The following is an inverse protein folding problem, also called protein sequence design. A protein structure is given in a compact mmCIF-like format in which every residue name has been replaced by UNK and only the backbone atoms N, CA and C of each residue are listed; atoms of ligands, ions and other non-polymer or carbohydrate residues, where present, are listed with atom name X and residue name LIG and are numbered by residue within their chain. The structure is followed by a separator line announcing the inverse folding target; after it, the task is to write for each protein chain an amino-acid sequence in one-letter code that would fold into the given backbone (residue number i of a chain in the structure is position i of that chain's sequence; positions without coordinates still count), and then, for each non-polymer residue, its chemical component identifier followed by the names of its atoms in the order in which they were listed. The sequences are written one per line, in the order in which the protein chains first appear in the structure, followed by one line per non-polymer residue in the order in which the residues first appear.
data_IF_601083021478
#
_entry.id   IF_601083021478
#
_cell.length_a   1.000
_cell.length_b   1.000
_cell.length_c   1.000
_cell.angle_alpha   90.00
_cell.angle_beta   90.00
_cell.angle_gamma   90.00
#
_symmetry.space_group_name_H-M   'P 1'
#
loop_
_entity.id
_entity.type
_entity.pdbx_description
1 polymer ?
#
# COMPACT_ATOMS: atom_id res chain seq x y z
N UNK A 1 9.97 -68.55 -8.82
CA UNK A 1 11.13 -67.57 -8.12
C UNK A 1 10.60 -66.30 -7.91
N UNK A 2 10.59 -65.70 -6.52
CA UNK A 2 9.64 -64.55 -6.12
C UNK A 2 10.70 -63.28 -6.42
N UNK A 3 11.04 -62.29 -7.17
CA UNK A 3 12.33 -61.28 -7.52
C UNK A 3 11.48 -60.22 -7.04
N UNK A 4 12.39 -60.06 -5.65
CA UNK A 4 12.29 -59.12 -4.24
C UNK A 4 13.04 -57.78 -5.21
N UNK A 5 11.87 -57.01 -5.11
CA UNK A 5 12.89 -55.37 -5.85
C UNK A 5 12.89 -54.39 -4.55
N UNK A 6 14.47 -54.68 -4.24
CA UNK A 6 14.84 -53.83 -3.39
C UNK A 6 14.86 -53.01 -3.92
N UNK A 7 14.29 -51.55 -3.57
CA UNK A 7 14.60 -49.84 -4.07
C UNK A 7 15.31 -49.79 -3.36
N UNK A 8 16.50 -49.25 -3.71
CA UNK A 8 17.34 -48.81 -3.38
C UNK A 8 17.07 -46.97 -3.05
N UNK A 9 16.64 -46.01 -2.31
CA UNK A 9 16.19 -44.86 -2.26
C UNK A 9 17.61 -44.27 -2.53
N UNK A 10 17.29 -42.98 -3.65
CA UNK A 10 18.37 -42.15 -4.37
C UNK A 10 18.75 -42.02 -2.70
N UNK A 11 20.18 -41.50 -2.58
CA UNK A 11 20.44 -40.60 -1.51
C UNK A 11 20.41 -38.84 -2.12
N UNK A 12 19.55 -38.54 -1.50
CA UNK A 12 19.32 -36.93 -1.59
C UNK A 12 20.12 -36.53 -1.06
N UNK A 13 21.77 -36.13 -1.33
CA UNK A 13 22.80 -35.22 -0.92
C UNK A 13 22.26 -33.45 -0.95
N UNK A 14 21.23 -33.56 -1.57
CA UNK A 14 20.74 -31.67 -1.46
C UNK A 14 20.99 -31.34 -0.18
N UNK A 15 21.78 -30.45 0.10
CA UNK A 15 22.21 -29.40 0.61
C UNK A 15 20.80 -28.93 1.05
N UNK A 16 20.14 -29.44 2.39
CA UNK A 16 19.00 -28.39 2.93
C UNK A 16 19.36 -27.24 3.64
N UNK A 17 19.15 -26.01 3.37
CA UNK A 17 19.47 -24.77 3.84
C UNK A 17 18.99 -25.00 5.05
N UNK A 18 19.45 -25.27 6.02
CA UNK A 18 18.95 -25.28 7.99
C UNK A 18 18.51 -23.71 8.24
N UNK A 19 18.75 -22.63 7.66
CA UNK A 19 18.60 -21.79 7.86
C UNK A 19 17.38 -20.72 7.16
N UNK A 20 16.55 -20.35 7.81
CA UNK A 20 15.78 -19.24 7.49
C UNK A 20 15.66 -18.05 6.47
N UNK A 21 15.36 -17.72 5.60
CA UNK A 21 15.33 -16.88 4.91
C UNK A 21 15.61 -15.19 5.72
N UNK A 22 16.77 -14.62 5.19
CA UNK A 22 16.42 -13.19 6.59
C UNK A 22 15.23 -12.52 5.94
N UNK A 23 15.09 -11.01 7.10
CA UNK A 23 13.73 -10.80 6.68
C UNK A 23 14.12 -9.61 4.83
N UNK A 24 15.19 -9.18 5.10
CA UNK A 24 15.41 -8.77 4.06
C UNK A 24 15.49 -9.46 2.68
N UNK A 25 15.95 -10.30 2.43
CA UNK A 25 15.92 -11.34 1.75
C UNK A 25 14.33 -11.54 1.14
N UNK A 26 13.40 -11.87 2.22
CA UNK A 26 12.14 -11.73 2.09
C UNK A 26 11.30 -10.47 1.39
N UNK A 27 11.57 -9.39 2.00
CA UNK A 27 11.20 -8.39 1.57
C UNK A 27 11.52 -7.98 0.29
N UNK A 28 12.53 -8.34 -0.22
CA UNK A 28 13.29 -8.24 -1.52
C UNK A 28 12.21 -9.54 -2.46
N UNK A 29 12.06 -10.68 -1.83
CA UNK A 29 11.29 -11.79 -2.76
C UNK A 29 10.12 -10.75 -2.78
N UNK A 30 9.42 -10.49 -1.68
CA UNK A 30 7.78 -9.76 -2.02
C UNK A 30 7.94 -8.57 -2.74
N UNK A 31 9.15 -7.52 -3.13
CA UNK A 31 8.98 -6.88 -3.84
C UNK A 31 8.83 -7.46 -5.42
N UNK A 32 9.74 -8.30 -5.57
CA UNK A 32 9.86 -8.70 -6.98
C UNK A 32 9.19 -9.48 -7.58
N UNK A 33 8.19 -10.38 -6.43
CA UNK A 33 6.73 -10.90 -6.89
C UNK A 33 5.61 -9.71 -7.14
N UNK A 34 5.35 -8.83 -6.89
CA UNK A 34 4.92 -8.03 -6.63
C UNK A 34 5.13 -6.62 -7.70
N UNK A 35 6.12 -7.24 -8.78
CA UNK A 35 6.71 -6.51 -9.83
C UNK A 35 6.92 -7.27 -10.99
N UNK A 36 6.96 -8.68 -10.86
CA UNK A 36 7.03 -9.86 -12.12
C UNK A 36 5.85 -9.93 -12.85
N UNK A 37 4.53 -9.71 -12.63
CA UNK A 37 3.31 -9.86 -13.43
C UNK A 37 2.74 -8.17 -14.37
N UNK A 38 2.21 -8.77 -14.61
CA UNK A 38 1.36 -7.49 -15.44
C UNK A 38 0.55 -6.45 -14.60
N UNK A 39 -0.41 -7.40 -13.71
CA UNK A 39 -1.34 -6.41 -12.83
C UNK A 39 -0.03 -5.48 -11.57
N UNK A 40 1.43 -6.09 -11.56
CA UNK A 40 1.71 -5.68 -10.80
C UNK A 40 2.67 -4.31 -11.69
N UNK A 41 2.77 -4.41 -12.46
CA UNK A 41 3.58 -3.13 -13.39
C UNK A 41 2.13 -2.64 -13.53
N UNK A 42 1.42 -2.74 -13.78
CA UNK A 42 -0.34 -1.67 -14.11
C UNK A 42 -0.60 -1.35 -13.09
N UNK A 43 -0.01 -1.72 -11.55
CA UNK A 43 -0.14 -0.94 -10.48
C UNK A 43 1.05 0.31 -9.91
N UNK A 44 1.69 -0.27 -10.34
CA UNK A 44 3.18 0.79 -10.81
C UNK A 44 3.04 1.84 -11.87
N UNK A 45 2.42 1.43 -12.68
CA UNK A 45 2.35 2.40 -13.75
C UNK A 45 0.80 3.77 -13.32
N UNK A 46 0.30 2.89 -12.70
CA UNK A 46 -1.01 3.59 -12.10
C UNK A 46 -0.98 4.55 -10.69
N UNK A 47 -0.04 3.90 -10.01
CA UNK A 47 0.95 4.69 -8.85
C UNK A 47 1.41 5.57 -9.26
N UNK A 48 2.37 5.88 -10.18
CA UNK A 48 2.98 6.82 -10.66
C UNK A 48 2.44 7.84 -11.52
N UNK A 49 1.48 7.37 -12.30
CA UNK A 49 0.49 8.38 -13.29
C UNK A 49 -0.70 9.03 -12.28
N UNK A 50 -1.69 8.29 -11.95
CA UNK A 50 -2.93 8.77 -11.19
C UNK A 50 -2.33 9.92 -10.26
N UNK A 51 -1.49 10.61 -9.80
CA UNK A 51 -1.41 12.12 -9.19
C UNK A 51 -1.47 12.72 -10.38
N UNK A 52 -0.08 12.89 -11.47
CA UNK A 52 0.33 13.64 -12.03
C UNK A 52 -1.09 13.90 -13.07
N UNK A 53 -1.58 12.69 -13.32
CA UNK A 53 -2.71 13.32 -14.41
C UNK A 53 -4.12 13.80 -13.86
N UNK A 54 -4.24 13.46 -12.58
CA UNK A 54 -5.42 14.39 -11.90
C UNK A 54 -5.19 15.57 -11.22
N UNK A 55 -3.87 16.00 -11.37
CA UNK A 55 -3.11 17.03 -11.09
C UNK A 55 -3.16 17.98 -12.46
N UNK A 56 -2.88 17.40 -13.53
CA UNK A 56 -3.06 17.62 -14.92
C UNK A 56 -4.42 18.04 -14.97
N UNK A 57 -5.09 17.05 -14.92
CA UNK A 57 -6.77 17.44 -15.69
C UNK A 57 -6.98 18.59 -14.79
N UNK A 58 -6.85 18.13 -13.07
CA UNK A 58 -7.78 19.49 -12.43
C UNK A 58 -7.38 21.20 -12.95
N UNK A 59 -5.90 20.94 -13.76
CA UNK A 59 -5.06 22.24 -13.78
C UNK A 59 -6.18 22.74 -15.14
N UNK A 60 -6.99 22.35 -15.61
CA UNK A 60 -7.71 22.94 -17.01
C UNK A 60 -8.81 23.59 -16.42
N UNK A 61 -9.44 23.76 -15.33
CA UNK A 61 -10.37 24.38 -14.47
C UNK A 61 -10.67 25.19 -13.38
N UNK A 62 -9.30 24.62 -12.85
CA UNK A 62 -8.67 25.23 -11.02
C UNK A 62 -7.54 26.03 -10.99
N UNK A 63 -7.50 26.67 -11.35
CA UNK A 63 -6.10 27.83 -10.75
C UNK A 63 -5.54 27.63 -8.84
N UNK A 64 -4.48 27.62 -9.46
CA UNK A 64 -3.79 26.94 -7.27
C UNK A 64 -3.38 28.07 -7.02
N UNK A 65 -3.72 28.85 -6.25
CA UNK A 65 -2.61 29.85 -5.31
C UNK A 65 -1.66 29.31 -4.60
N UNK A 66 -1.69 28.16 -4.50
CA UNK A 66 0.06 27.16 -3.66
C UNK A 66 -0.03 26.19 -4.10
N UNK A 67 1.39 25.46 -3.67
CA UNK A 67 1.64 24.09 -4.32
C UNK A 67 0.87 23.11 -3.51
N UNK A 68 0.47 23.34 -2.53
CA UNK A 68 0.20 21.91 -1.34
C UNK A 68 -1.40 21.61 -1.80
N UNK A 69 -2.07 22.34 -2.12
CA UNK A 69 -3.11 22.39 -2.58
C UNK A 69 -3.58 20.84 -3.36
N UNK A 70 -2.99 21.49 -4.57
CA UNK A 70 -3.09 20.26 -5.35
C UNK A 70 -2.38 18.98 -5.09
N UNK A 71 -0.93 19.32 -4.39
CA UNK A 71 -0.06 17.56 -4.16
C UNK A 71 -1.24 17.27 -2.71
N UNK A 72 -2.11 17.62 -2.12
CA UNK A 72 -2.78 16.80 -1.46
C UNK A 72 -3.56 16.14 -2.05
N UNK A 73 -4.15 16.55 -2.89
CA UNK A 73 -4.68 15.23 -4.28
C UNK A 73 -4.15 14.53 -4.99
N UNK A 74 -2.73 14.37 -5.11
CA UNK A 74 -1.75 13.61 -5.50
C UNK A 74 -1.43 12.87 -4.37
N UNK A 75 -1.47 13.27 -3.16
CA UNK A 75 -0.92 12.37 -1.97
C UNK A 75 -2.05 11.37 -1.60
N UNK A 76 -3.04 12.03 -1.82
CA UNK A 76 -4.82 10.88 -1.55
C UNK A 76 -4.84 9.72 -2.84
N UNK A 77 -4.71 10.67 -3.74
CA UNK A 77 -4.55 9.41 -5.19
C UNK A 77 -3.58 8.31 -5.40
N UNK A 78 -2.30 8.59 -5.30
CA UNK A 78 -1.30 7.53 -4.93
C UNK A 78 -1.62 6.55 -3.93
N UNK A 79 -1.97 7.08 -2.70
CA UNK A 79 -2.35 6.48 -1.66
C UNK A 79 -3.03 5.74 -1.78
N UNK A 80 -4.22 5.56 -2.64
CA UNK A 80 -5.65 4.55 -2.88
C UNK A 80 -4.61 3.73 -3.83
N UNK A 81 -3.94 4.34 -4.87
CA UNK A 81 -3.85 3.33 -5.54
C UNK A 81 -2.70 1.88 -4.74
N UNK A 82 -1.96 2.24 -3.83
CA UNK A 82 -1.06 1.77 -3.16
C UNK A 82 -1.79 0.71 -2.02
N UNK A 83 -2.75 1.66 -1.63
CA UNK A 83 -3.98 0.58 -0.89
C UNK A 83 -4.52 -0.29 -1.40
N UNK A 84 -4.76 -0.42 -2.85
CA UNK A 84 -5.16 -1.43 -3.25
C UNK A 84 -3.84 -2.14 -3.65
N UNK A 85 -2.39 -1.99 -4.14
CA UNK A 85 -1.33 -2.89 -3.92
C UNK A 85 -1.14 -3.28 -2.76
N UNK A 86 -1.03 -3.15 -1.61
CA UNK A 86 -1.34 -3.38 -0.34
C UNK A 86 -2.33 -4.78 0.05
N UNK A 87 -3.25 -4.71 -0.27
CA UNK A 87 -4.70 -5.60 -0.16
C UNK A 87 -4.17 -6.98 -0.71
N UNK A 88 -3.78 -6.18 -2.26
CA UNK A 88 -3.50 -7.46 -3.12
C UNK A 88 -1.68 -8.44 -3.09
N UNK A 89 -1.13 -7.67 -2.19
CA UNK A 89 0.28 -8.27 -1.59
C UNK A 89 -0.35 -9.39 -0.65
N UNK A 90 -1.00 -9.27 -0.07
CA UNK A 90 -1.72 -10.40 1.11
C UNK A 90 -2.80 -11.45 0.73
N UNK A 91 -3.96 -10.07 0.63
CA UNK A 91 -5.55 -10.60 0.32
C UNK A 91 -5.30 -12.18 -1.07
N UNK A 92 -4.50 -11.37 -2.11
CA UNK A 92 -4.26 -12.17 -2.98
C UNK A 92 -3.76 -13.61 -3.13
N UNK A 93 -2.59 -13.88 -1.74
CA UNK A 93 -2.23 -14.98 -1.72
C UNK A 93 -3.73 -16.34 -1.68
N UNK A 94 -4.34 -15.26 -0.99
CA UNK A 94 -5.21 -16.46 -0.40
C UNK A 94 -6.22 -16.83 -0.91
N UNK A 95 -6.34 -16.16 -1.95
CA UNK A 95 -7.44 -15.69 -2.83
C UNK A 95 -7.06 -16.94 -4.12
N UNK A 96 -5.82 -17.05 -4.63
CA UNK A 96 -5.26 -17.75 -5.42
C UNK A 96 -4.57 -19.16 -4.92
N UNK A 97 -4.84 -19.27 -3.35
CA UNK A 97 -4.70 -20.81 -2.73
C UNK A 97 -2.89 -20.69 -2.73
N UNK A 98 -2.17 -20.08 -3.37
CA UNK A 98 -0.64 -19.83 -3.61
C UNK A 98 0.02 -19.40 -1.50
N UNK A 99 -0.96 -19.18 -0.92
CA UNK A 99 -0.55 -18.79 0.29
C UNK A 99 0.29 -20.21 1.15
N UNK A 100 -0.49 -21.33 0.66
CA UNK A 100 0.15 -22.86 1.48
C UNK A 100 1.13 -22.92 0.59
N UNK A 101 1.94 -22.84 -0.43
CA UNK A 101 3.38 -22.89 -0.68
C UNK A 101 4.44 -21.28 0.16
N UNK A 102 3.64 -20.30 0.15
CA UNK A 102 4.64 -19.42 1.11
C UNK A 102 4.73 -20.24 2.34
N UNK A 103 3.72 -20.66 2.84
CA UNK A 103 3.63 -21.50 4.79
C UNK A 103 4.38 -22.38 4.68
N UNK A 104 4.62 -23.61 3.55
CA UNK A 104 5.56 -24.39 3.72
C UNK A 104 6.44 -24.07 3.51
N UNK A 105 7.34 -23.37 2.76
CA UNK A 105 8.50 -22.23 2.59
C UNK A 105 9.06 -21.41 3.86
N UNK A 106 8.30 -20.96 4.47
CA UNK A 106 8.16 -20.04 5.55
C UNK A 106 7.38 -19.93 6.49
N UNK A 107 7.21 -21.11 7.19
CA UNK A 107 6.20 -21.51 8.65
C UNK A 107 5.78 -20.50 9.66
N UNK A 108 7.11 -19.29 9.74
CA UNK A 108 6.67 -18.45 10.54
C UNK A 108 6.18 -17.13 9.91
N UNK A 109 4.48 -17.56 10.27
CA UNK A 109 3.63 -16.71 9.07
C UNK A 109 3.73 -14.90 9.76
N UNK A 110 4.29 -15.00 11.19
CA UNK A 110 4.14 -13.50 11.27
C UNK A 110 5.71 -12.78 10.44
N UNK A 111 6.96 -13.43 10.26
CA UNK A 111 7.62 -12.57 9.29
C UNK A 111 7.24 -12.43 7.96
N UNK A 112 6.43 -13.54 7.38
CA UNK A 112 5.82 -13.56 5.80
C UNK A 112 5.24 -12.29 5.49
N UNK A 113 4.40 -11.80 7.01
CA UNK A 113 3.60 -10.70 6.82
C UNK A 113 4.24 -9.23 6.88
N UNK A 114 5.49 -9.37 7.76
CA UNK A 114 6.11 -8.41 8.02
C UNK A 114 7.04 -7.67 6.92
N UNK A 115 7.63 -9.12 6.04
CA UNK A 115 8.27 -9.04 5.18
C UNK A 115 7.02 -8.41 3.81
N UNK A 116 5.84 -8.51 3.93
CA UNK A 116 4.41 -8.11 3.01
C UNK A 116 4.83 -6.36 3.04
N UNK A 117 4.68 -6.40 4.38
CA UNK A 117 4.08 -4.94 4.93
C UNK A 117 5.64 -4.27 4.66
N UNK A 118 6.58 -4.51 4.96
CA UNK A 118 7.99 -3.88 4.63
C UNK A 118 8.00 -3.53 3.19
N UNK A 119 7.94 -4.80 2.13
CA UNK A 119 7.71 -4.50 0.78
C UNK A 119 6.46 -3.45 0.15
N UNK A 120 5.81 -3.49 0.76
CA UNK A 120 4.59 -2.48 0.09
C UNK A 120 4.80 -1.27 0.66
N UNK A 121 5.50 -1.06 2.28
CA UNK A 121 5.86 0.10 2.83
C UNK A 121 6.92 0.71 1.60
N UNK A 122 7.54 0.30 1.50
CA UNK A 122 8.98 0.38 0.33
C UNK A 122 8.23 0.92 -1.21
N UNK A 123 7.70 -0.39 -1.44
CA UNK A 123 7.43 0.43 -3.35
C UNK A 123 6.68 1.35 -2.96
N UNK A 124 5.33 1.40 -2.65
CA UNK A 124 4.78 2.45 -2.14
C UNK A 124 5.21 4.09 -1.99
N UNK A 125 6.90 3.97 -0.68
CA UNK A 125 6.91 5.45 -0.79
C UNK A 125 7.94 5.81 -2.16
N UNK A 126 8.63 4.72 -3.34
CA UNK A 126 9.50 4.66 -4.09
C UNK A 126 7.81 5.45 -5.45
N UNK A 127 7.34 4.87 -5.23
CA UNK A 127 6.01 5.44 -6.68
C UNK A 127 5.83 6.66 -6.21
N UNK A 128 5.60 6.37 -4.68
CA UNK A 128 4.95 7.95 -4.04
C UNK A 128 5.76 8.91 -4.19
N UNK A 129 7.00 9.01 -4.37
CA UNK A 129 7.89 9.34 -4.90
C UNK A 129 7.96 10.01 -5.77
N UNK A 130 8.09 8.93 -6.80
CA UNK A 130 8.26 9.00 -8.71
C UNK A 130 6.96 10.19 -8.84
N UNK A 131 5.44 9.75 -8.61
CA UNK A 131 4.01 11.08 -8.65
C UNK A 131 4.43 11.78 -8.08
N UNK A 132 5.06 12.35 -6.99
CA UNK A 132 5.05 13.59 -6.19
C UNK A 132 6.39 14.43 -7.26
N UNK A 133 7.45 13.66 -7.67
CA UNK A 133 8.10 14.65 -8.50
C UNK A 133 7.93 14.93 -10.24
N UNK A 134 6.73 13.60 -10.97
CA UNK A 134 5.73 13.97 -12.02
C UNK A 134 5.16 15.30 -11.21
N UNK A 135 4.28 15.12 -10.29
CA UNK A 135 3.27 16.10 -10.40
C UNK A 135 4.08 17.75 -10.06
N UNK A 136 5.10 17.65 -9.43
CA UNK A 136 5.66 19.19 -9.06
C UNK A 136 6.21 19.44 -10.35
N UNK A 137 6.90 18.47 -11.42
CA UNK A 137 7.07 18.97 -13.06
C UNK A 137 6.20 19.15 -13.64
N UNK A 138 4.54 18.63 -13.69
CA UNK A 138 2.73 19.14 -14.52
C UNK A 138 2.61 20.66 -13.63
N UNK A 139 3.53 21.18 -12.44
CA UNK A 139 3.09 22.34 -11.69
C UNK A 139 3.64 23.66 -12.82
N UNK A 140 4.85 22.72 -12.70
CA UNK A 140 6.05 23.74 -13.24
C UNK A 140 5.84 23.98 -14.33
N UNK A 141 5.45 23.08 -15.34
CA UNK A 141 4.64 23.21 -16.73
C UNK A 141 3.55 24.14 -17.18
N UNK A 142 2.78 24.10 -16.19
CA UNK A 142 1.48 24.54 -16.11
C UNK A 142 1.60 25.92 -15.94
N UNK A 143 3.03 26.66 -15.63
CA UNK A 143 3.04 27.74 -15.11
C UNK A 143 2.20 28.70 -14.80
N UNK A 144 1.52 28.53 -13.73
CA UNK A 144 1.06 29.56 -13.10
C UNK A 144 2.02 30.58 -12.30
N UNK A 145 1.83 32.12 -12.99
CA UNK A 145 2.94 32.97 -12.99
C UNK A 145 3.09 33.76 -11.27
N UNK A 146 1.66 33.32 -10.68
CA UNK A 146 1.64 33.50 -9.34
C UNK A 146 1.37 32.38 -8.22
N UNK A 147 2.33 30.96 -8.04
CA UNK A 147 1.96 30.72 -7.59
C UNK A 147 3.08 29.99 -6.40
N UNK A 148 2.61 29.98 -5.39
CA UNK A 148 3.16 29.75 -3.65
C UNK A 148 3.85 28.54 -3.70
N UNK A 149 4.97 28.30 -3.94
CA UNK A 149 5.78 27.06 -3.85
C UNK A 149 5.80 26.99 -2.04
N UNK A 150 5.57 27.70 -1.30
CA UNK A 150 5.91 27.57 0.19
C UNK A 150 5.07 26.02 0.30
N UNK A 151 5.85 25.53 1.51
CA UNK A 151 5.19 23.83 1.84
C UNK A 151 5.51 22.87 0.98
N UNK A 152 6.38 23.27 -0.46
CA UNK A 152 6.55 21.89 -1.29
C UNK A 152 7.03 20.93 -1.18
N UNK A 153 8.40 20.95 0.08
CA UNK A 153 9.12 19.74 -0.03
C UNK A 153 8.07 18.98 1.10
N UNK A 154 7.23 19.60 1.96
CA UNK A 154 6.36 18.99 3.38
C UNK A 154 5.62 18.43 2.32
N UNK A 155 4.81 18.81 1.33
CA UNK A 155 4.06 17.72 0.65
C UNK A 155 4.31 16.60 -0.07
N UNK A 156 5.85 16.81 -0.47
CA UNK A 156 6.21 15.60 -1.45
C UNK A 156 6.60 14.91 -0.09
N UNK A 157 6.99 15.28 1.15
CA UNK A 157 7.61 14.19 2.07
C UNK A 157 5.95 13.55 2.58
N UNK A 158 5.04 14.16 2.48
CA UNK A 158 3.76 13.54 3.06
C UNK A 158 2.82 12.72 1.76
N UNK A 159 3.36 13.26 1.04
CA UNK A 159 3.11 12.38 -0.62
C UNK A 159 3.71 10.67 -0.72
N UNK A 160 5.12 11.15 -0.51
CA UNK A 160 5.95 9.97 0.10
C UNK A 160 5.72 8.92 0.96
N UNK A 161 5.25 10.16 2.44
CA UNK A 161 4.71 8.79 3.51
C UNK A 161 2.87 8.45 3.38
N UNK A 162 2.04 8.98 2.48
CA UNK A 162 0.72 8.38 2.22
C UNK A 162 1.10 7.23 1.23
N UNK A 163 2.03 7.23 0.32
CA UNK A 163 2.16 5.87 -0.41
C UNK A 163 2.73 4.70 0.21
N UNK A 164 3.15 4.76 1.01
CA UNK A 164 3.50 4.03 2.16
C UNK A 164 2.84 3.16 3.05
N UNK A 165 2.21 4.54 3.85
CA UNK A 165 0.92 4.11 5.08
C UNK A 165 -0.05 3.58 3.90
N UNK A 166 -0.69 3.99 3.31
CA UNK A 166 -2.20 3.33 2.80
C UNK A 166 -1.49 1.98 2.18
N UNK A 167 -0.35 1.43 1.78
CA UNK A 167 0.02 0.41 0.91
C UNK A 167 0.12 -0.59 2.50
N UNK A 168 0.67 -0.28 3.98
CA UNK A 168 0.73 -1.15 4.74
C UNK A 168 -0.99 -1.30 5.32
N UNK A 169 -1.22 0.13 5.40
CA UNK A 169 -3.58 -0.48 5.71
C UNK A 169 -3.68 -1.61 4.81
N UNK A 170 -3.66 -1.34 3.29
CA UNK A 170 -3.91 -2.60 2.73
C UNK A 170 -3.56 -3.71 2.91
N UNK A 171 -2.33 -3.92 3.20
CA UNK A 171 -1.64 -5.07 3.78
C UNK A 171 -1.99 -5.58 4.94
N UNK A 172 -2.16 -4.66 5.71
CA UNK A 172 -2.62 -5.74 7.02
C UNK A 172 -4.44 -5.89 6.76
N UNK A 173 -5.36 -4.82 6.23
CA UNK A 173 -6.79 -4.91 5.83
C UNK A 173 -6.82 -6.45 4.81
N UNK A 174 -6.28 -6.50 3.87
CA UNK A 174 -6.14 -7.47 3.12
C UNK A 174 -5.18 -9.26 3.94
N UNK A 175 -4.53 -8.69 4.56
CA UNK A 175 -4.39 -10.10 5.55
C UNK A 175 -5.30 -10.59 6.45
N UNK A 176 -5.92 -9.06 6.98
CA UNK A 176 -7.29 -9.34 7.58
C UNK A 176 -8.45 -10.29 7.40
N UNK A 177 -8.58 -10.24 6.34
CA UNK A 177 -9.97 -10.20 5.03
C UNK A 177 -9.46 -11.74 4.72
N UNK A 178 -8.15 -12.07 3.99
CA UNK A 178 -7.88 -13.06 3.07
C UNK A 178 -8.50 -13.49 2.22
N UNK A 179 -9.15 -12.08 1.32
CA UNK A 179 -10.36 -12.11 0.18
C UNK A 179 -9.87 -10.52 -0.71
N UNK A 180 -9.61 -11.16 -2.09
CA UNK A 180 -9.24 -9.28 -2.33
C UNK A 180 -10.15 -8.56 -2.36
N UNK A 181 -11.50 -9.16 -3.04
CA UNK A 181 -12.58 -8.82 -3.47
C UNK A 181 -13.18 -7.76 -2.27
N UNK A 182 -13.66 -8.84 -1.36
CA UNK A 182 -14.07 -8.48 -0.06
C UNK A 182 -13.11 -7.60 0.37
N UNK A 183 -11.71 -7.26 0.59
CA UNK A 183 -10.78 -6.22 0.92
C UNK A 183 -11.12 -4.88 0.56
N UNK A 184 -11.05 -4.97 -0.94
CA UNK A 184 -11.03 -3.58 -1.71
C UNK A 184 -12.68 -2.98 -1.68
N UNK A 185 -13.37 -3.62 -2.18
CA UNK A 185 -15.08 -3.25 -1.65
C UNK A 185 -15.20 -2.41 -0.63
N UNK A 186 -14.67 -3.35 0.63
CA UNK A 186 -14.86 -2.69 1.47
C UNK A 186 -14.07 -1.46 2.20
N UNK A 187 -12.67 -1.75 1.88
CA UNK A 187 -11.74 -0.45 2.07
C UNK A 187 -12.48 1.02 1.08
N UNK A 188 -12.40 0.90 -0.36
CA UNK A 188 -12.92 1.93 -1.15
C UNK A 188 -14.64 2.32 -0.97
N UNK A 189 -15.42 1.41 -0.22
CA UNK A 189 -16.83 1.83 0.08
C UNK A 189 -16.86 2.88 1.05
N UNK A 190 -15.60 2.46 2.20
CA UNK A 190 -15.52 3.00 3.28
C UNK A 190 -14.77 4.49 3.47
N UNK A 191 -13.92 4.33 2.37
CA UNK A 191 -12.41 5.63 2.44
C UNK A 191 -13.00 6.35 1.27
N UNK A 192 -13.91 5.82 0.45
CA UNK A 192 -14.50 7.08 -0.78
C UNK A 192 -16.08 7.20 -0.88
N UNK A 193 -16.66 6.52 0.13
CA UNK A 193 -18.43 6.83 0.25
C UNK A 193 -18.90 7.11 1.35
N UNK A 194 -18.55 6.19 2.54
CA UNK A 194 -19.07 5.85 3.77
C UNK A 194 -17.89 7.20 4.56
N UNK A 195 -16.41 7.71 4.43
CA UNK A 195 -16.28 8.75 5.51
C UNK A 195 -16.96 10.09 4.65
N UNK A 196 -16.51 10.01 3.42
CA UNK A 196 -17.18 11.71 3.37
C UNK A 196 -18.64 11.65 3.74
N UNK A 197 -19.13 10.94 3.28
CA UNK A 197 -20.71 11.14 3.86
C UNK A 197 -21.25 11.64 5.35
N UNK A 198 -19.80 10.52 5.70
CA UNK A 198 -19.93 11.44 7.72
C UNK A 198 -19.42 12.62 7.76
N UNK A 199 -18.73 12.90 6.58
CA UNK A 199 -18.00 14.52 7.20
C UNK A 199 -18.85 15.17 6.44
N UNK A 200 -19.50 14.50 5.57
CA UNK A 200 -20.75 16.02 5.09
C UNK A 200 -21.89 16.27 6.14
N UNK A 201 -22.54 14.69 6.92
CA UNK A 201 -23.29 15.05 8.11
C UNK A 201 -22.86 15.61 9.51
N UNK A 202 -21.60 14.88 9.96
CA UNK A 202 -20.83 14.90 11.14
C UNK A 202 -19.33 15.30 10.50
N UNK A 203 -19.17 16.80 10.10
CA UNK A 203 -17.41 16.96 10.31
C UNK A 203 -16.51 16.48 11.29
N UNK A 204 -17.26 16.97 12.32
CA UNK A 204 -16.36 16.72 13.68
C UNK A 204 -16.08 15.14 13.58
N UNK A 205 -16.58 13.80 13.30
CA UNK A 205 -16.33 12.87 13.02
C UNK A 205 -15.80 12.27 11.86
N UNK A 206 -16.24 12.89 10.89
CA UNK A 206 -15.66 12.36 9.46
C UNK A 206 -13.85 12.79 9.45
N UNK A 207 -13.50 13.82 10.10
CA UNK A 207 -12.30 14.51 10.21
C UNK A 207 -11.55 13.67 11.23
N UNK A 208 -12.16 12.82 12.39
CA UNK A 208 -11.03 12.72 13.38
C UNK A 208 -10.75 11.26 12.72
N UNK A 209 -11.50 10.39 11.64
CA UNK A 209 -11.48 9.24 11.30
C UNK A 209 -10.83 8.66 9.42
N UNK A 210 -10.84 9.64 8.81
CA UNK A 210 -10.84 9.62 7.33
C UNK A 210 -9.15 10.00 7.57
N UNK A 211 -8.74 8.68 6.72
CA UNK A 211 -7.29 8.43 6.33
C UNK A 211 -7.16 9.20 5.14
N UNK A 212 -7.77 9.34 3.76
CA UNK A 212 -7.32 9.90 2.48
C UNK A 212 -7.51 11.55 2.72
N UNK A 213 -8.73 12.25 3.66
CA UNK A 213 -8.54 13.55 4.16
C UNK A 213 -7.26 13.93 4.95
N UNK A 214 -6.66 13.13 5.84
CA UNK A 214 -5.94 13.47 6.68
C UNK A 214 -4.49 13.49 6.35
N UNK A 215 -4.51 12.52 4.67
CA UNK A 215 -3.32 12.69 3.91
C UNK A 215 -3.07 14.05 3.44
N UNK A 216 -4.40 14.75 2.61
CA UNK A 216 -4.52 15.60 2.01
C UNK A 216 -3.84 16.77 3.01
N UNK A 217 -4.75 16.64 4.03
CA UNK A 217 -4.36 17.66 5.20
C UNK A 217 -2.66 18.00 5.62
N UNK A 218 -2.28 16.78 5.92
CA UNK A 218 -0.70 16.92 5.72
C UNK A 218 0.29 16.93 4.78
N UNK A 219 -0.38 16.39 3.93
CA UNK A 219 0.57 16.90 2.19
C UNK A 219 0.41 18.75 2.45
N UNK A 220 -0.45 19.04 3.17
CA UNK A 220 -0.93 20.57 3.35
C UNK A 220 -0.19 21.81 4.08
N UNK A 221 0.32 20.75 4.97
CA UNK A 221 1.07 21.26 6.23
C UNK A 221 -0.41 21.81 6.86
N UNK A 222 -1.31 21.37 6.89
CA UNK A 222 -2.49 21.35 8.19
C UNK A 222 -2.92 20.69 8.83
N UNK A 223 -3.03 21.37 10.06
CA UNK A 223 -3.52 20.10 11.04
C UNK A 223 -2.61 18.63 11.38
N UNK A 224 -1.28 19.11 11.38
CA UNK A 224 0.15 17.74 10.93
C UNK A 224 -0.09 17.01 12.15
N UNK A 225 -0.34 16.91 13.45
CA UNK A 225 -0.37 16.29 14.55
C UNK A 225 -1.57 15.33 14.51
N UNK A 226 -2.89 15.89 14.09
CA UNK A 226 -3.88 15.04 13.80
C UNK A 226 -3.76 14.04 12.88
N UNK A 227 -3.38 14.70 11.90
CA UNK A 227 -3.18 13.73 10.65
C UNK A 227 -2.48 12.76 10.42
N UNK A 228 -1.09 12.64 11.16
CA UNK A 228 -0.38 11.86 11.16
C UNK A 228 -0.80 10.50 12.80
N UNK A 229 -1.51 11.09 13.57
CA UNK A 229 -2.39 10.33 14.78
C UNK A 229 -3.16 9.31 13.76
N UNK A 230 -4.03 10.23 13.40
CA UNK A 230 -4.80 9.26 11.74
C UNK A 230 -4.46 7.97 11.30
N UNK A 231 -3.32 8.64 10.43
CA UNK A 231 -2.86 8.00 9.59
C UNK A 231 -2.16 6.50 10.22
N UNK A 232 -1.58 6.83 11.56
CA UNK A 232 -0.86 5.86 11.83
C UNK A 232 -1.97 5.04 13.12
N UNK A 233 -2.81 5.58 13.52
CA UNK A 233 -3.76 5.02 13.89
C UNK A 233 -4.37 3.59 13.10
N UNK A 234 -4.35 4.01 11.73
CA UNK A 234 -5.61 3.04 10.69
C UNK A 234 -4.20 1.89 10.18
N UNK A 235 -2.74 2.40 10.75
CA UNK A 235 -1.47 1.43 10.13
C UNK A 235 -1.75 0.79 11.81
N UNK A 236 -1.40 0.74 12.41
CA UNK A 236 -1.52 -0.42 13.98
C UNK A 236 -2.87 -0.54 14.15
N UNK A 237 -3.97 -0.08 13.98
CA UNK A 237 -5.68 -0.80 13.60
C UNK A 237 -5.20 -2.22 12.68
N UNK A 238 -4.98 -1.45 10.92
CA UNK A 238 -5.07 -2.62 10.08
C UNK A 238 -3.99 -3.47 10.70
N UNK A 239 -2.86 -3.37 10.97
CA UNK A 239 -1.64 -4.14 10.75
C UNK A 239 -2.13 -4.95 12.06
N UNK A 240 -2.60 -4.59 13.13
CA UNK A 240 -3.23 -5.33 14.24
C UNK A 240 -4.27 -6.91 14.43
N UNK A 241 -4.98 -5.95 13.28
CA UNK A 241 -6.32 -7.23 12.79
C UNK A 241 -5.90 -7.83 11.64
N UNK A 242 -4.72 -7.59 11.39
CA UNK A 242 -4.16 -8.56 9.97
C UNK A 242 -3.25 -9.33 10.61
N UNK A 243 -2.50 -8.91 11.44
CA UNK A 243 -1.72 -10.19 12.08
C UNK A 243 -2.88 -10.90 13.36
N UNK A 244 -3.68 -10.74 14.25
CA UNK A 244 -4.12 -11.18 14.91
C UNK A 244 -4.98 -12.75 13.94
N UNK A 245 -5.99 -12.08 12.81
CA UNK A 245 -6.63 -12.91 11.79
C UNK A 245 -6.04 -13.62 10.89
N UNK A 246 -4.88 -13.79 10.73
CA UNK A 246 -3.44 -14.29 9.80
C UNK A 246 -3.46 -15.52 10.21
N UNK A 247 -3.31 -15.23 11.93
CA UNK A 247 -2.35 -16.23 13.11
C UNK A 247 -3.74 -17.10 13.29
N UNK A 248 -5.02 -16.94 13.33
CA UNK A 248 -5.82 -17.70 13.57
C UNK A 248 -6.67 -18.91 12.17
N UNK A 249 -6.09 -18.07 11.66
CA UNK A 249 -6.78 -18.89 10.17
C UNK A 249 -6.42 -20.21 9.87
N UNK A 250 -6.68 -21.71 9.57
CA UNK A 250 -6.39 -22.85 8.58
C UNK A 250 -5.87 -22.38 7.65
N UNK A 251 -4.54 -22.55 7.32
CA UNK A 251 -4.05 -23.18 5.82
C UNK A 251 -4.56 -24.55 4.98
N UNK A 252 -5.32 -24.45 4.34
CA UNK A 252 -5.84 -25.74 3.57
C UNK A 252 -5.14 -25.66 2.38
#
# INVERSE_FOLDING_TARGET
MTTTLTLTAPRSDVPVRRTAPSLPTLVGLEMRKSLSHRSGKAFATAAVLMGPVGLALAALDAEFGWVAGPMGVVAMMTGLVMLALGVVSTAGEWTHGTVQTTYLLVPQRGRVLTAKAGAVALLGAAFAAVAAAASIGVIALVGVDDLNWTGWQQSVVATVAAGAVFAVIGAGIGAATANTTAALTTLYLLVLGVLPLVRVGKPELGDAVDPAHAAMLLSQGSEETRSILILTGWVVVASVAGWVLAHRRPVQ
#
